data_IF_382509471391
#
_entry.id   IF_382509471391
#
_cell.length_a   1.000
_cell.length_b   1.000
_cell.length_c   1.000
_cell.angle_alpha   90.00
_cell.angle_beta   90.00
_cell.angle_gamma   90.00
#
_symmetry.space_group_name_H-M   'P 1'
#
loop_
_entity.id
_entity.type
_entity.pdbx_description
1 polymer ?
#
# COMPACT_ATOMS: atom_id res chain seq x y z
N UNK A 1 -92.11 1.25 5.06
CA UNK A 1 -92.96 0.57 4.49
C UNK A 1 -91.71 -0.36 3.94
N UNK A 2 -92.32 -1.49 4.13
CA UNK A 2 -91.84 -2.86 3.13
C UNK A 2 -91.49 -3.07 2.06
N UNK A 3 -89.85 -3.49 1.59
CA UNK A 3 -90.20 -5.10 1.73
C UNK A 3 -88.59 -5.59 1.02
N UNK A 4 -88.38 -6.51 1.68
CA UNK A 4 -87.65 -8.02 1.13
C UNK A 4 -86.59 -7.78 -0.28
N UNK A 5 -85.18 -8.25 0.26
CA UNK A 5 -85.19 -9.85 -0.13
C UNK A 5 -83.42 -10.28 0.38
N UNK A 6 -83.24 -11.45 0.94
CA UNK A 6 -82.29 -12.20 1.01
C UNK A 6 -81.86 -12.92 0.28
N UNK A 7 -80.74 -13.70 -0.29
CA UNK A 7 -79.84 -14.39 0.60
C UNK A 7 -78.64 -14.31 0.70
N UNK A 8 -77.44 -14.74 1.71
CA UNK A 8 -76.87 -15.39 1.80
C UNK A 8 -76.16 -16.61 1.11
N UNK A 9 -74.78 -16.36 1.07
CA UNK A 9 -73.67 -17.58 0.99
C UNK A 9 -72.75 -16.99 1.92
N UNK A 10 -72.30 -17.62 2.54
CA UNK A 10 -70.77 -17.95 3.87
C UNK A 10 -69.67 -17.77 3.25
N UNK A 11 -68.66 -16.71 3.70
CA UNK A 11 -67.30 -17.44 4.68
C UNK A 11 -66.12 -16.44 4.37
N UNK A 12 -65.78 -16.53 5.79
CA UNK A 12 -64.29 -16.04 6.32
C UNK A 12 -63.63 -14.93 5.65
N UNK A 13 -63.81 -14.01 7.02
CA UNK A 13 -62.95 -13.42 7.54
C UNK A 13 -62.04 -13.45 7.59
N UNK A 14 -60.73 -12.90 6.95
CA UNK A 14 -59.75 -12.02 8.02
C UNK A 14 -58.94 -11.09 7.30
N UNK A 15 -58.80 -10.12 7.70
CA UNK A 15 -57.72 -9.04 7.19
C UNK A 15 -56.11 -9.44 8.06
N UNK A 16 -54.92 -9.78 7.38
CA UNK A 16 -54.16 -9.37 8.48
C UNK A 16 -52.65 -8.91 7.58
N UNK A 17 -52.07 -7.81 8.08
CA UNK A 17 -50.73 -7.46 7.46
C UNK A 17 -49.84 -8.07 7.44
N UNK A 18 -49.02 -8.06 5.87
CA UNK A 18 -47.59 -8.93 6.25
C UNK A 18 -46.44 -8.01 6.23
N UNK A 19 -46.10 -7.34 7.45
CA UNK A 19 -44.90 -6.71 7.71
C UNK A 19 -43.89 -7.67 7.84
N UNK A 20 -42.28 -7.16 7.06
CA UNK A 20 -41.18 -7.64 7.59
C UNK A 20 -40.94 -8.90 8.07
N UNK A 21 -40.25 -9.58 6.77
CA UNK A 21 -38.88 -10.67 7.45
C UNK A 21 -37.82 -10.74 5.74
N UNK A 22 -37.14 -9.68 5.73
CA UNK A 22 -36.15 -10.06 4.68
C UNK A 22 -35.01 -10.58 5.85
N UNK A 23 -35.19 -11.95 6.07
CA UNK A 23 -34.01 -12.73 6.92
C UNK A 23 -32.24 -12.20 6.77
N UNK A 24 -32.05 -11.62 7.90
CA UNK A 24 -30.82 -11.49 8.06
C UNK A 24 -30.38 -13.16 7.78
N UNK A 25 -29.60 -13.29 6.57
CA UNK A 25 -28.49 -14.37 6.79
C UNK A 25 -27.40 -14.29 7.15
N UNK A 26 -27.40 -15.43 8.71
CA UNK A 26 -25.94 -15.15 9.44
C UNK A 26 -25.03 -15.30 8.70
N UNK A 27 -23.85 -14.74 8.72
CA UNK A 27 -22.70 -15.03 8.07
C UNK A 27 -22.32 -16.54 8.87
N UNK A 28 -21.95 -17.83 7.71
CA UNK A 28 -21.17 -18.77 8.35
C UNK A 28 -20.55 -18.64 9.48
N UNK A 29 -19.96 -19.18 10.48
CA UNK A 29 -19.28 -18.85 11.10
C UNK A 29 -17.49 -19.05 10.29
N UNK A 30 -16.68 -18.12 10.42
CA UNK A 30 -15.33 -18.84 9.80
C UNK A 30 -15.15 -19.61 10.52
N UNK A 31 -14.48 -20.62 9.92
CA UNK A 31 -13.91 -22.17 10.55
C UNK A 31 -12.48 -21.56 10.66
N UNK A 32 -11.98 -20.67 11.92
CA UNK A 32 -10.81 -20.42 12.24
C UNK A 32 -10.11 -22.04 12.65
N UNK A 33 -9.49 -22.86 11.70
CA UNK A 33 -8.84 -23.97 12.26
C UNK A 33 -7.45 -23.01 12.96
N UNK A 34 -7.79 -23.64 14.21
CA UNK A 34 -6.49 -22.94 14.69
C UNK A 34 -5.24 -23.63 14.74
N UNK A 35 -4.41 -22.67 14.67
CA UNK A 35 -3.11 -23.05 14.07
C UNK A 35 -2.45 -24.33 14.91
N UNK A 36 -2.07 -24.89 13.98
CA UNK A 36 -1.65 -26.30 13.94
C UNK A 36 -0.62 -25.97 15.72
N UNK A 37 -0.90 -27.22 17.16
CA UNK A 37 0.00 -26.55 18.39
C UNK A 37 1.17 -26.43 17.42
N UNK A 38 1.76 -25.20 18.33
CA UNK A 38 3.03 -24.64 18.06
C UNK A 38 4.30 -25.66 18.07
N UNK A 39 5.32 -25.82 17.37
CA UNK A 39 6.15 -26.83 17.24
C UNK A 39 6.17 -26.83 18.72
N UNK A 40 6.69 -28.26 18.71
CA UNK A 40 7.77 -28.24 20.54
C UNK A 40 8.69 -27.83 20.31
N UNK A 41 9.00 -26.73 21.46
CA UNK A 41 10.71 -26.03 21.33
C UNK A 41 11.27 -26.56 21.10
N UNK A 42 12.05 -26.87 19.68
CA UNK A 42 12.97 -27.35 19.72
C UNK A 42 14.08 -26.59 20.61
N UNK A 43 15.03 -27.78 21.54
CA UNK A 43 15.71 -26.45 21.81
C UNK A 43 17.10 -26.12 21.07
N UNK A 44 17.14 -25.55 20.46
CA UNK A 44 18.29 -24.68 19.13
C UNK A 44 19.70 -24.04 20.06
N UNK A 45 19.57 -24.73 21.22
CA UNK A 45 21.00 -24.47 22.42
C UNK A 45 22.01 -25.55 22.46
N UNK A 46 21.26 -26.66 21.84
CA UNK A 46 22.10 -27.44 21.51
C UNK A 46 22.62 -28.03 20.18
N UNK A 47 22.12 -27.61 18.96
CA UNK A 47 22.02 -27.62 17.46
C UNK A 47 23.49 -27.11 17.07
N UNK A 48 24.40 -28.39 16.98
CA UNK A 48 26.05 -28.02 16.45
C UNK A 48 25.24 -28.96 15.24
N UNK A 49 24.42 -28.23 13.94
CA UNK A 49 24.40 -28.57 12.90
C UNK A 49 26.03 -28.48 12.31
N UNK A 50 26.66 -28.61 12.60
CA UNK A 50 28.53 -28.59 11.79
C UNK A 50 27.91 -27.06 11.48
N UNK A 51 29.09 -26.72 10.79
CA UNK A 51 29.38 -25.57 9.81
C UNK A 51 28.42 -25.71 8.61
N UNK A 52 27.52 -24.70 8.72
CA UNK A 52 26.59 -23.93 7.34
C UNK A 52 27.92 -23.69 6.04
N UNK A 53 27.25 -24.95 5.09
CA UNK A 53 27.90 -24.11 3.99
C UNK A 53 26.99 -23.23 2.98
N UNK A 54 26.91 -22.15 3.26
CA UNK A 54 26.48 -21.33 2.89
C UNK A 54 26.25 -21.19 1.05
N UNK A 55 27.47 -21.76 0.74
CA UNK A 55 27.96 -21.75 -1.06
C UNK A 55 26.83 -22.92 -1.29
N UNK A 56 26.11 -23.73 -0.41
CA UNK A 56 25.43 -25.17 -0.98
C UNK A 56 23.65 -24.96 -0.81
N UNK A 57 23.21 -23.96 -0.39
CA UNK A 57 21.90 -23.33 0.12
C UNK A 57 21.98 -22.60 -1.32
N UNK A 58 21.26 -23.28 -1.97
CA UNK A 58 20.37 -22.25 -3.07
C UNK A 58 19.50 -21.63 -2.35
N UNK A 59 19.96 -20.23 -2.45
CA UNK A 59 19.41 -19.21 -1.34
C UNK A 59 18.01 -18.67 -3.17
N UNK A 60 17.79 -19.24 -3.53
CA UNK A 60 16.33 -18.72 -4.44
C UNK A 60 15.03 -19.50 -4.03
N UNK A 61 14.00 -18.62 -3.97
CA UNK A 61 12.81 -19.15 -3.75
C UNK A 61 11.84 -19.48 -5.30
N UNK A 62 12.86 -19.86 -6.12
CA UNK A 62 11.79 -19.66 -7.72
C UNK A 62 10.87 -21.21 -8.19
N UNK A 63 11.09 -21.94 -6.81
CA UNK A 63 10.08 -22.82 -6.98
C UNK A 63 8.17 -22.58 -6.11
N UNK A 64 8.62 -21.58 -5.61
CA UNK A 64 7.55 -20.80 -5.26
C UNK A 64 7.29 -19.72 -6.23
N UNK A 65 7.74 -18.97 -6.56
CA UNK A 65 7.78 -17.10 -7.10
C UNK A 65 6.68 -17.56 -8.43
N UNK A 66 6.31 -18.70 -8.26
CA UNK A 66 4.96 -18.21 -9.67
C UNK A 66 3.80 -17.47 -8.63
N UNK A 67 3.08 -17.25 -9.60
CA UNK A 67 1.72 -16.00 -9.32
C UNK A 67 0.51 -17.21 -8.93
N UNK A 68 0.51 -18.44 -9.26
CA UNK A 68 -0.02 -19.45 -9.27
C UNK A 68 0.03 -20.54 -7.25
N UNK A 69 1.49 -19.72 -7.12
CA UNK A 69 1.49 -19.83 -5.22
C UNK A 69 1.70 -19.21 -4.48
N UNK A 70 0.21 -18.25 -5.06
CA UNK A 70 0.49 -17.14 -3.98
C UNK A 70 0.01 -17.26 -2.62
N UNK A 71 -0.88 -18.52 -2.39
CA UNK A 71 -0.93 -18.99 -1.12
C UNK A 71 0.42 -19.63 -0.06
N UNK A 72 1.49 -19.53 -1.27
CA UNK A 72 2.69 -19.80 0.19
C UNK A 72 3.47 -18.96 -0.47
N UNK A 73 3.79 -18.09 -1.22
CA UNK A 73 4.60 -17.22 -1.04
C UNK A 73 4.95 -16.38 0.29
N UNK A 74 4.55 -16.57 1.40
CA UNK A 74 4.98 -15.76 2.92
C UNK A 74 5.75 -14.76 2.60
N UNK A 75 6.81 -14.71 2.76
CA UNK A 75 7.94 -13.12 2.93
C UNK A 75 8.34 -13.03 1.55
N UNK A 76 8.17 -13.95 0.49
CA UNK A 76 8.87 -13.98 -0.86
C UNK A 76 7.77 -13.23 -2.04
N UNK A 77 8.58 -13.30 -2.92
CA UNK A 77 7.76 -12.00 -3.54
C UNK A 77 7.54 -10.46 -3.01
N UNK A 78 8.56 -9.90 -2.39
CA UNK A 78 8.05 -8.66 -1.96
C UNK A 78 9.32 -7.83 -2.23
N UNK A 79 8.57 -6.37 -2.53
CA UNK A 79 9.47 -5.69 -3.01
C UNK A 79 8.50 -4.08 -2.80
N UNK A 80 9.83 -3.04 -2.39
CA UNK A 80 9.23 -1.78 -1.41
C UNK A 80 7.92 -1.88 -0.54
N UNK A 81 7.84 -2.94 0.76
CA UNK A 81 7.04 -3.10 1.55
C UNK A 81 6.55 -1.90 2.70
N UNK A 82 5.23 -1.68 2.51
CA UNK A 82 4.83 -0.81 3.40
C UNK A 82 3.97 -1.37 4.41
N UNK A 83 4.28 -0.90 5.29
CA UNK A 83 3.66 -2.00 7.09
C UNK A 83 2.72 -1.24 7.97
N UNK A 84 1.57 -1.96 8.00
CA UNK A 84 0.41 -1.26 8.63
C UNK A 84 0.20 -1.87 9.83
N UNK A 85 0.78 -1.30 10.92
CA UNK A 85 0.26 -2.42 12.91
C UNK A 85 -1.19 -2.33 12.85
N UNK A 86 -1.93 -2.96 12.70
CA UNK A 86 -3.47 -3.12 13.58
C UNK A 86 -3.56 -3.95 14.74
N UNK A 87 -4.51 -4.07 15.56
CA UNK A 87 -4.46 -4.89 16.52
C UNK A 87 -4.29 -5.91 16.33
N UNK A 88 -5.07 -6.83 15.35
CA UNK A 88 -4.68 -8.53 15.44
C UNK A 88 -4.43 -8.58 14.13
N UNK A 89 -3.61 -7.52 13.50
CA UNK A 89 -2.38 -8.09 12.31
C UNK A 89 -1.62 -6.67 11.90
N UNK A 90 -0.27 -7.08 11.46
CA UNK A 90 0.59 -6.48 10.77
C UNK A 90 0.45 -6.65 9.24
N UNK A 91 -0.41 -5.91 8.70
CA UNK A 91 -0.46 -5.17 7.60
C UNK A 91 0.82 -4.77 6.62
N UNK A 92 1.05 -5.71 5.33
CA UNK A 92 1.88 -5.53 4.31
C UNK A 92 1.28 -4.95 2.69
N UNK A 93 1.64 -4.04 2.18
CA UNK A 93 1.64 -3.87 0.95
C UNK A 93 2.65 -3.14 0.00
N UNK A 94 2.84 -3.92 -0.62
CA UNK A 94 3.97 -3.56 -1.91
C UNK A 94 3.88 -3.68 -3.11
N UNK A 95 4.86 -3.58 -4.00
CA UNK A 95 5.00 -3.21 -5.59
C UNK A 95 4.74 -4.50 -5.82
N UNK A 96 4.00 -4.54 -7.34
CA UNK A 96 3.95 -5.82 -7.70
C UNK A 96 5.14 -6.68 -8.73
N UNK A 97 5.23 -7.55 -8.07
CA UNK A 97 6.41 -8.15 -8.57
C UNK A 97 6.34 -9.99 -8.24
N UNK A 98 6.84 -10.31 -9.32
CA UNK A 98 6.88 -11.98 -8.94
C UNK A 98 8.13 -12.62 -9.54
N UNK A 99 9.32 -13.15 -8.78
CA UNK A 99 10.17 -13.46 -9.21
C UNK A 99 10.73 -14.42 -10.60
N UNK A 100 11.05 -13.88 -11.96
CA UNK A 100 10.99 -14.62 -13.17
C UNK A 100 9.58 -14.48 -13.59
N UNK A 101 8.52 -13.90 -13.03
CA UNK A 101 7.28 -14.17 -13.55
C UNK A 101 6.58 -13.08 -13.87
N UNK A 102 5.80 -13.12 -15.02
CA UNK A 102 4.96 -11.83 -15.06
C UNK A 102 3.40 -11.80 -14.01
N UNK A 103 3.24 -10.80 -13.51
CA UNK A 103 2.20 -10.53 -12.51
C UNK A 103 1.71 -9.28 -12.64
N UNK A 104 -0.33 -9.66 -12.40
CA UNK A 104 -1.25 -8.58 -12.70
C UNK A 104 -0.89 -7.29 -11.92
N UNK A 105 -1.38 -6.44 -12.32
CA UNK A 105 -1.12 -4.99 -11.32
C UNK A 105 -2.47 -5.66 -10.43
N UNK A 106 -2.28 -4.60 -9.19
CA UNK A 106 -3.13 -4.30 -8.15
C UNK A 106 -2.43 -4.05 -7.14
N UNK A 107 -1.53 -3.79 -6.63
CA UNK A 107 -0.74 -3.76 -4.89
C UNK A 107 -0.99 -5.23 -4.38
N UNK A 108 -0.06 -5.91 -4.00
CA UNK A 108 -0.15 -7.06 -3.15
C UNK A 108 -0.36 -6.82 -1.57
N UNK A 109 -0.78 -7.44 -0.89
CA UNK A 109 -1.41 -7.20 0.32
C UNK A 109 -1.08 -8.61 0.78
N UNK A 110 -0.59 -8.29 1.73
CA UNK A 110 -0.06 -9.68 3.20
C UNK A 110 -0.51 -9.57 4.24
N UNK A 111 -0.71 -10.33 5.20
CA UNK A 111 -0.62 -10.03 6.76
C UNK A 111 0.39 -10.97 7.69
N UNK A 112 0.52 -10.46 9.01
CA UNK A 112 1.13 -11.49 10.09
C UNK A 112 0.71 -10.92 11.33
N UNK A 113 0.98 -12.27 11.97
CA UNK A 113 0.87 -11.64 13.13
C UNK A 113 1.94 -11.57 14.46
N UNK A 114 3.09 -11.95 13.72
CA UNK A 114 4.42 -12.20 14.19
C UNK A 114 5.52 -11.36 13.60
N UNK A 115 5.34 -11.13 12.88
CA UNK A 115 5.98 -10.40 11.33
C UNK A 115 7.44 -11.13 11.04
N UNK A 116 6.80 -12.38 11.25
CA UNK A 116 7.75 -13.97 10.51
C UNK A 116 7.03 -14.63 9.47
N UNK A 117 5.43 -14.90 9.96
CA UNK A 117 5.04 -16.20 9.14
C UNK A 117 3.93 -14.99 8.40
N UNK A 118 3.68 -15.21 7.56
CA UNK A 118 2.96 -14.25 6.48
C UNK A 118 2.19 -14.79 5.38
N UNK A 119 0.76 -13.97 5.51
CA UNK A 119 -0.46 -15.05 4.55
C UNK A 119 -0.68 -13.97 3.67
N UNK A 120 -0.61 -14.45 2.42
CA UNK A 120 -0.78 -13.54 1.05
C UNK A 120 -2.30 -13.46 0.94
N UNK A 121 -3.06 -11.95 1.22
CA UNK A 121 -4.70 -11.77 1.38
C UNK A 121 -5.65 -11.53 -0.30
N UNK A 122 -4.55 -11.20 -0.91
CA UNK A 122 -5.15 -9.91 -2.37
C UNK A 122 -4.30 -9.21 -2.84
N UNK A 123 -4.83 -8.53 -3.75
CA UNK A 123 -4.89 -7.34 -4.75
C UNK A 123 -5.48 -6.34 -4.07
N UNK A 124 -4.77 -5.09 -3.76
CA UNK A 124 -5.86 -3.82 -3.05
C UNK A 124 -6.74 -3.32 -4.29
N UNK A 125 -6.41 -3.60 -5.76
CA UNK A 125 -7.14 -3.14 -6.85
C UNK A 125 -7.25 -4.37 -7.65
N UNK A 126 -8.27 -4.14 -8.45
CA UNK A 126 -8.73 -5.19 -9.39
C UNK A 126 -7.86 -5.01 -10.62
N UNK A 127 -7.21 -4.40 -11.00
CA UNK A 127 -6.33 -4.09 -11.91
C UNK A 127 -5.49 -2.37 -11.97
N UNK A 128 -5.36 -1.30 -13.26
CA UNK A 128 -4.37 -0.36 -12.68
C UNK A 128 -5.59 0.92 -12.81
N UNK A 129 -5.58 1.66 -11.55
CA UNK A 129 -6.49 2.27 -11.10
C UNK A 129 -6.41 3.65 -12.16
N UNK A 130 -7.74 3.86 -12.71
CA UNK A 130 -8.05 4.60 -13.67
C UNK A 130 -7.89 6.25 -13.91
N UNK A 131 -7.24 6.62 -12.97
CA UNK A 131 -6.97 8.09 -12.80
C UNK A 131 -5.89 8.55 -12.97
N UNK A 132 -4.80 7.39 -12.24
CA UNK A 132 -3.29 7.54 -12.96
C UNK A 132 -3.21 6.96 -14.24
N UNK A 133 -4.05 6.01 -14.64
CA UNK A 133 -3.99 5.42 -16.58
C UNK A 133 -4.16 6.23 -17.62
N UNK A 134 -5.36 7.39 -17.04
CA UNK A 134 -5.91 8.48 -17.69
C UNK A 134 -4.90 9.58 -17.69
N UNK A 135 -4.29 9.96 -16.47
CA UNK A 135 -3.14 10.93 -16.77
C UNK A 135 -1.69 10.79 -17.30
N UNK A 136 -1.36 9.59 -17.59
CA UNK A 136 -0.36 9.11 -18.12
C UNK A 136 -0.47 8.87 -19.81
N UNK A 137 -1.97 8.34 -19.97
CA UNK A 137 -2.66 8.54 -21.74
C UNK A 137 -2.86 9.98 -22.00
N UNK A 138 -3.26 11.11 -21.04
CA UNK A 138 -3.75 12.11 -21.68
C UNK A 138 -2.54 12.71 -21.69
N UNK A 139 -0.72 12.71 -21.53
CA UNK A 139 -0.08 13.27 -21.69
C UNK A 139 1.16 12.47 -22.73
N UNK A 140 0.31 11.88 -23.42
CA UNK A 140 1.37 11.01 -24.53
C UNK A 140 2.05 9.98 -24.00
N UNK A 141 2.00 9.11 -23.12
CA UNK A 141 2.66 7.74 -22.23
C UNK A 141 1.42 6.35 -22.07
N UNK A 142 2.34 5.24 -22.03
CA UNK A 142 1.26 4.54 -21.92
C UNK A 142 1.31 4.16 -20.67
N UNK A 143 0.89 3.15 -19.36
CA UNK A 143 1.34 3.16 -18.00
C UNK A 143 2.22 1.72 -18.23
N UNK A 144 2.84 1.64 -17.01
CA UNK A 144 3.70 0.16 -17.00
C UNK A 144 2.23 -0.66 -16.32
N UNK A 145 2.77 -2.08 -16.32
CA UNK A 145 1.11 -2.96 -15.94
C UNK A 145 1.81 -3.37 -14.15
N UNK A 146 2.05 -2.25 -13.43
CA UNK A 146 2.37 -2.65 -12.51
C UNK A 146 2.32 -1.17 -11.75
N UNK A 147 1.80 -1.50 -10.43
CA UNK A 147 1.50 -0.52 -9.43
C UNK A 147 3.19 -0.63 -8.45
N UNK A 148 3.75 0.38 -7.85
CA UNK A 148 5.16 0.31 -7.10
C UNK A 148 4.44 1.04 -6.05
N UNK A 149 5.86 1.00 -5.22
CA UNK A 149 6.14 2.04 -3.83
C UNK A 149 4.96 1.78 -2.89
N UNK A 150 3.87 1.41 -2.68
CA UNK A 150 2.63 1.86 -1.99
C UNK A 150 3.16 2.42 -0.57
N UNK A 151 2.16 3.40 -0.01
CA UNK A 151 2.11 3.48 1.30
C UNK A 151 0.97 3.45 2.02
N UNK A 152 0.57 2.59 3.08
CA UNK A 152 -0.34 2.80 3.88
C UNK A 152 -0.06 3.43 5.43
N UNK A 153 -1.32 4.08 5.76
CA UNK A 153 -1.90 4.68 6.89
C UNK A 153 -2.89 4.46 7.22
N UNK A 154 -3.35 4.68 8.34
CA UNK A 154 -5.03 4.70 9.17
C UNK A 154 -4.92 6.23 10.02
N UNK A 155 -5.98 6.82 9.03
CA UNK A 155 -6.66 8.50 9.62
C UNK A 155 -7.67 8.10 10.00
N UNK A 156 -8.15 8.22 11.36
CA UNK A 156 -9.84 7.96 12.53
C UNK A 156 -9.61 6.63 11.74
N UNK A 157 -11.14 6.32 10.82
CA UNK A 157 -11.62 4.97 10.76
C UNK A 157 -11.27 4.84 8.83
N UNK A 158 -10.31 5.23 8.41
CA UNK A 158 -10.16 5.49 7.05
C UNK A 158 -9.06 4.86 6.52
N UNK A 159 -8.56 3.97 5.88
CA UNK A 159 -7.21 3.12 5.05
C UNK A 159 -7.00 4.24 4.09
N UNK A 160 -5.68 4.68 4.13
CA UNK A 160 -5.15 5.33 3.22
C UNK A 160 -4.08 4.52 2.50
N UNK A 161 -4.60 3.83 1.09
CA UNK A 161 -3.57 3.39 0.69
C UNK A 161 -3.31 4.42 -0.39
N UNK A 162 -1.82 5.19 -0.28
CA UNK A 162 -1.34 5.86 -1.44
C UNK A 162 -0.16 4.65 -2.28
N UNK A 163 -0.07 5.15 -4.02
CA UNK A 163 0.08 3.83 -4.74
C UNK A 163 1.42 4.89 -6.07
N UNK A 164 1.92 4.51 -6.56
CA UNK A 164 2.58 5.04 -7.53
C UNK A 164 2.42 4.15 -9.01
N UNK A 165 1.70 4.97 -10.22
CA UNK A 165 2.19 4.83 -11.29
C UNK A 165 2.92 5.36 -12.37
N UNK A 166 3.70 4.90 -13.34
CA UNK A 166 4.89 5.19 -14.12
C UNK A 166 4.73 4.59 -15.33
N UNK A 167 5.44 4.92 -16.02
CA UNK A 167 5.30 4.59 -17.68
C UNK A 167 6.96 4.66 -18.06
N UNK A 168 7.14 4.28 -19.54
CA UNK A 168 8.24 4.00 -19.89
C UNK A 168 8.76 5.47 -20.53
N UNK A 169 7.99 6.45 -20.53
CA UNK A 169 8.56 7.60 -20.71
C UNK A 169 9.22 8.71 -19.65
N UNK A 170 10.12 9.07 -19.49
CA UNK A 170 11.05 9.27 -18.08
C UNK A 170 10.05 10.25 -17.54
N UNK A 171 9.83 10.06 -15.98
CA UNK A 171 9.62 11.10 -14.83
C UNK A 171 8.50 11.21 -15.40
N UNK A 172 7.44 10.31 -16.58
CA UNK A 172 5.80 10.80 -16.82
C UNK A 172 4.71 9.69 -15.63
N UNK A 173 4.83 10.26 -14.16
CA UNK A 173 4.48 9.58 -13.32
C UNK A 173 3.84 10.35 -12.28
N UNK A 174 2.95 9.67 -11.66
CA UNK A 174 1.60 9.67 -10.40
C UNK A 174 2.04 9.29 -9.31
N UNK A 175 1.79 9.82 -8.08
CA UNK A 175 0.90 9.07 -6.82
C UNK A 175 -0.40 9.51 -7.01
N UNK A 176 -1.25 8.23 -6.80
CA UNK A 176 -2.57 8.38 -6.21
C UNK A 176 -3.06 8.03 -4.71
N UNK A 177 -3.86 8.36 -4.35
CA UNK A 177 -4.50 7.87 -3.11
C UNK A 177 -5.84 7.14 -3.70
N UNK A 178 -6.00 6.16 -2.79
CA UNK A 178 -7.23 5.16 -2.65
C UNK A 178 -7.81 4.78 -1.07
N UNK A 179 -8.64 4.92 -0.88
CA UNK A 179 -9.25 4.75 0.54
C UNK A 179 -10.06 3.35 0.77
N UNK A 180 -10.14 3.02 1.51
CA UNK A 180 -11.18 1.59 2.18
C UNK A 180 -11.35 2.13 3.98
N UNK A 181 -12.98 1.33 4.05
CA UNK A 181 -12.81 1.41 5.47
C UNK A 181 -12.08 -0.27 6.47
N UNK A 182 -11.63 -0.83 5.96
CA UNK A 182 -10.93 -1.54 6.08
C UNK A 182 -9.47 -2.11 5.29
N UNK A 183 -8.59 -2.74 6.31
CA UNK A 183 -7.25 -3.12 5.85
C UNK A 183 -6.90 -3.45 4.24
N UNK A 184 -7.66 -4.76 4.03
CA UNK A 184 -7.94 -5.67 3.07
C UNK A 184 -8.98 -4.54 1.49
N UNK A 185 -9.35 -3.66 1.98
CA UNK A 185 -10.27 -2.71 1.02
C UNK A 185 -11.71 -3.10 1.22
N UNK A 186 -12.49 -3.41 0.54
CA UNK A 186 -12.06 -2.91 -1.38
C UNK A 186 -11.13 -1.25 -1.44
N UNK A 187 -10.43 -0.97 -1.61
CA UNK A 187 -9.87 0.19 -2.41
C UNK A 187 -10.62 0.88 -3.16
N UNK A 188 -10.73 2.32 -2.65
CA UNK A 188 -11.49 3.17 -4.34
C UNK A 188 -10.68 4.88 -4.30
N UNK A 189 -10.57 4.64 -5.54
CA UNK A 189 -9.67 5.81 -5.89
C UNK A 189 -10.35 7.07 -5.53
N UNK A 190 -9.56 8.08 -4.64
CA UNK A 190 -9.71 9.77 -4.60
C UNK A 190 -9.07 10.36 -5.01
N UNK A 191 -8.18 10.41 -5.82
CA UNK A 191 -7.24 11.22 -6.75
C UNK A 191 -5.83 11.45 -6.71
N UNK A 192 -5.85 11.85 -7.46
CA UNK A 192 -4.03 11.83 -7.45
C UNK A 192 -3.38 13.34 -6.95
N UNK A 193 -2.55 12.75 -6.10
CA UNK A 193 -2.09 13.60 -5.07
C UNK A 193 -0.89 14.66 -5.67
N UNK A 194 0.23 14.05 -6.69
CA UNK A 194 1.34 14.72 -6.99
C UNK A 194 1.55 13.85 -8.70
N UNK A 195 1.88 14.49 -9.20
CA UNK A 195 2.32 13.87 -11.05
C UNK A 195 3.71 14.38 -10.98
N UNK A 196 4.17 13.80 -11.83
CA UNK A 196 5.71 14.54 -12.93
C UNK A 196 5.53 14.91 -14.46
N UNK A 197 5.79 15.33 -15.09
CA UNK A 197 6.17 15.46 -16.35
C UNK A 197 7.20 15.02 -17.10
N UNK A 198 7.87 14.61 -18.45
CA UNK A 198 8.25 14.55 -19.56
C UNK A 198 8.34 15.86 -19.88
N UNK A 199 8.63 16.82 -19.63
CA UNK A 199 8.51 18.47 -20.39
C UNK A 199 10.07 19.15 -19.61
N UNK A 200 10.55 18.38 -19.42
CA UNK A 200 12.42 19.63 -19.05
C UNK A 200 11.81 19.85 -17.35
N UNK A 201 10.76 20.53 -17.06
CA UNK A 201 10.89 20.92 -15.61
C UNK A 201 12.05 20.74 -14.44
N UNK A 202 12.72 21.30 -13.68
CA UNK A 202 13.26 20.64 -12.75
C UNK A 202 12.11 19.86 -11.73
N UNK A 203 12.14 18.87 -11.61
CA UNK A 203 11.44 17.95 -10.66
C UNK A 203 11.97 16.84 -10.52
N UNK A 204 11.66 16.28 -9.37
CA UNK A 204 11.81 14.57 -9.41
C UNK A 204 10.82 13.54 -9.94
N UNK A 205 11.00 11.86 -9.64
CA UNK A 205 9.68 11.34 -10.32
C UNK A 205 8.84 11.42 -9.53
N UNK A 206 7.63 11.61 -9.37
CA UNK A 206 6.27 11.30 -8.77
C UNK A 206 5.83 9.80 -8.48
N UNK A 207 6.93 9.16 -7.48
CA UNK A 207 6.59 8.08 -7.01
C UNK A 207 7.19 7.68 -5.75
N UNK A 208 7.11 6.64 -4.89
CA UNK A 208 7.54 6.59 -3.45
C UNK A 208 7.10 6.82 -2.78
N UNK A 209 5.70 7.41 -2.40
CA UNK A 209 5.60 7.90 -1.32
C UNK A 209 5.63 7.40 0.06
N UNK A 210 5.43 8.33 1.39
CA UNK A 210 5.60 8.10 2.45
C UNK A 210 4.71 9.56 3.64
N UNK A 211 4.08 9.32 4.24
CA UNK A 211 3.36 10.49 4.62
C UNK A 211 3.94 10.53 6.78
N UNK A 212 3.91 11.50 7.08
CA UNK A 212 3.61 11.69 8.28
C UNK A 212 2.81 12.68 8.83
N UNK A 213 2.24 12.52 10.13
CA UNK A 213 1.35 13.15 10.83
C UNK A 213 2.08 14.02 12.15
N UNK A 214 2.64 15.40 11.80
CA UNK A 214 3.19 16.09 12.37
C UNK A 214 2.13 16.12 13.71
N UNK A 215 3.06 16.50 15.47
CA UNK A 215 2.31 17.14 16.25
C UNK A 215 0.92 17.99 16.42
N UNK A 216 1.02 18.59 15.64
CA UNK A 216 0.14 20.41 15.44
C UNK A 216 -1.13 19.49 14.56
N UNK A 217 -0.97 18.47 14.01
CA UNK A 217 -1.87 17.67 13.01
C UNK A 217 -1.65 18.30 11.47
N UNK A 218 -0.46 18.46 11.45
CA UNK A 218 -0.10 18.63 9.68
C UNK A 218 0.41 17.12 9.20
N UNK A 219 -0.32 16.94 8.06
CA UNK A 219 0.16 15.95 7.32
C UNK A 219 1.49 16.28 6.12
N UNK A 220 2.32 15.78 6.08
CA UNK A 220 3.16 15.87 5.22
C UNK A 220 3.22 14.51 4.44
N UNK A 221 3.56 14.47 3.37
CA UNK A 221 4.00 13.34 2.04
C UNK A 221 5.65 13.63 1.74
N UNK A 222 6.49 12.62 2.07
CA UNK A 222 7.71 12.54 1.40
C UNK A 222 7.52 12.13 -0.19
N UNK A 223 8.06 12.16 -0.74
CA UNK A 223 8.57 11.49 -2.27
C UNK A 223 9.37 11.68 -2.66
N UNK A 224 9.61 10.65 -4.16
CA UNK A 224 10.83 10.82 -5.18
C UNK A 224 11.46 9.87 -4.78
N UNK A 225 11.70 9.41 -6.33
CA UNK A 225 13.31 9.00 -6.80
C UNK A 225 13.98 9.04 -8.45
N UNK A 226 15.09 8.96 -7.71
CA UNK A 226 16.22 9.62 -8.96
C UNK A 226 15.93 11.28 -9.37
N UNK A 227 16.45 11.64 -10.59
CA UNK A 227 16.71 13.08 -10.49
C UNK A 227 17.07 14.20 -9.94
N UNK A 228 15.68 14.71 -9.40
CA UNK A 228 16.11 15.98 -8.43
C UNK A 228 16.52 15.36 -7.14
N UNK A 229 15.91 14.30 -6.72
CA UNK A 229 16.22 13.78 -5.20
C UNK A 229 14.44 13.65 -4.55
N UNK A 230 14.37 13.54 -3.18
CA UNK A 230 13.46 13.95 -2.35
C UNK A 230 12.70 15.27 -2.44
N UNK A 231 11.34 15.22 -2.25
CA UNK A 231 11.03 16.01 -2.22
C UNK A 231 9.45 15.86 -1.04
N UNK A 232 8.85 17.14 -0.43
CA UNK A 232 7.82 16.88 0.77
C UNK A 232 6.90 17.78 0.28
N UNK A 233 5.65 17.25 0.21
CA UNK A 233 4.56 18.74 0.31
C UNK A 233 3.44 18.38 1.43
N UNK A 234 2.90 19.14 1.47
CA UNK A 234 1.77 19.19 2.84
C UNK A 234 0.36 18.49 1.78
N UNK A 235 0.09 17.67 2.95
CA UNK A 235 -1.70 17.46 2.83
C UNK A 235 -2.59 18.13 3.34
N UNK A 236 -3.94 17.74 2.80
CA UNK A 236 -5.35 17.93 3.36
C UNK A 236 -5.27 16.94 4.81
N UNK A 237 -5.62 16.91 5.56
CA UNK A 237 -5.85 16.40 6.61
C UNK A 237 -7.09 15.79 6.53
N UNK A 238 -8.32 16.21 6.12
CA UNK A 238 -9.46 15.82 5.83
C UNK A 238 -9.72 14.49 4.94
N UNK A 239 -8.88 14.97 3.61
CA UNK A 239 -8.74 13.98 2.34
C UNK A 239 -8.03 13.45 2.41
N UNK A 240 -6.53 13.73 2.44
CA UNK A 240 -5.81 13.22 1.79
C UNK A 240 -4.70 12.90 1.09
N UNK A 241 -5.42 14.06 0.07
CA UNK A 241 -4.79 15.01 -0.99
C UNK A 241 -3.67 16.41 -1.00
N UNK A 242 -3.02 16.38 -1.75
CA UNK A 242 -2.45 17.72 -1.67
C UNK A 242 -3.02 18.77 -1.14
N UNK A 243 -2.53 19.56 -0.20
CA UNK A 243 -3.29 20.75 0.33
C UNK A 243 -3.44 21.77 -0.81
N UNK A 244 -2.32 21.86 -1.82
CA UNK A 244 -2.72 22.86 -2.51
C UNK A 244 -2.79 22.27 -3.94
N UNK A 245 -3.64 22.30 -5.18
CA UNK A 245 -3.69 21.69 -6.28
C UNK A 245 -2.18 22.03 -6.96
N UNK A 246 -1.70 21.01 -7.57
CA UNK A 246 -0.59 21.46 -8.42
C UNK A 246 0.67 21.47 -7.75
N UNK A 247 0.64 21.59 -6.36
CA UNK A 247 1.98 21.17 -5.60
C UNK A 247 2.38 20.45 -5.65
N UNK A 248 4.18 20.53 -6.47
CA UNK A 248 4.94 19.52 -6.49
C UNK A 248 5.46 19.26 -5.18
N UNK A 249 5.67 19.97 -4.13
CA UNK A 249 6.36 19.79 -2.95
C UNK A 249 7.87 20.87 -3.06
N UNK A 250 8.95 20.79 -2.45
CA UNK A 250 10.13 21.32 -2.31
C UNK A 250 11.18 19.81 -1.89
N UNK A 251 12.22 19.93 -2.69
CA UNK A 251 13.31 19.19 -2.32
C UNK A 251 14.40 18.99 -0.98
N UNK A 252 14.02 18.30 -0.54
CA UNK A 252 14.32 18.14 1.20
C UNK A 252 16.17 17.07 0.76
N UNK A 253 15.90 16.30 -0.35
CA UNK A 253 17.17 15.67 -0.05
C UNK A 253 17.79 15.30 -1.55
N UNK A 254 18.41 15.21 -1.41
CA UNK A 254 19.36 15.16 -3.29
C UNK A 254 20.53 14.14 -3.15
N UNK A 255 21.30 13.75 -4.24
CA UNK A 255 22.31 13.47 -4.46
C UNK A 255 23.32 14.34 -4.78
N UNK A 256 24.70 14.40 -4.59
CA UNK A 256 25.95 15.09 -4.76
C UNK A 256 26.05 14.75 -6.67
N UNK A 257 27.01 15.64 -6.90
CA UNK A 257 27.83 16.23 -7.76
C UNK A 257 28.96 15.66 -8.73
N UNK A 258 29.35 15.45 -9.64
CA UNK A 258 30.80 14.93 -10.34
C UNK A 258 30.65 16.11 -11.32
N UNK A 259 31.04 17.36 -11.60
CA UNK A 259 30.91 18.01 -12.13
C UNK A 259 29.30 18.06 -12.94
N UNK A 260 28.60 18.05 -13.59
CA UNK A 260 27.53 18.26 -14.20
C UNK A 260 26.44 16.87 -13.64
N UNK A 261 27.45 16.20 -13.62
CA UNK A 261 26.62 14.73 -13.17
C UNK A 261 26.17 14.23 -11.89
N UNK A 262 24.96 13.93 -11.71
CA UNK A 262 24.36 13.53 -10.49
C UNK A 262 24.73 11.96 -10.11
N UNK A 263 25.35 12.22 -8.79
CA UNK A 263 26.18 10.86 -8.17
C UNK A 263 25.66 9.72 -8.21
N UNK A 264 24.95 8.70 -8.87
CA UNK A 264 24.12 7.88 -8.67
C UNK A 264 22.31 7.87 -8.36
N UNK A 265 22.02 6.66 -7.79
CA UNK A 265 20.60 7.06 -7.60
C UNK A 265 20.17 7.57 -6.13
N UNK A 266 19.12 7.89 -5.63
CA UNK A 266 18.05 8.11 -4.57
C UNK A 266 16.24 7.87 -4.52
N UNK A 267 16.06 7.57 -3.71
CA UNK A 267 14.68 6.96 -3.88
C UNK A 267 14.05 6.10 -2.68
N UNK A 268 12.69 6.06 -2.77
CA UNK A 268 11.79 5.46 -1.53
C UNK A 268 12.38 5.91 0.29
N UNK A 269 11.84 7.36 0.19
CA UNK A 269 11.90 7.58 1.67
C UNK A 269 10.79 7.14 2.18
N UNK A 270 11.07 7.06 3.71
CA UNK A 270 10.44 6.24 4.50
C UNK A 270 10.67 7.79 5.91
N UNK A 271 9.53 8.22 6.39
CA UNK A 271 9.73 9.07 7.11
C UNK A 271 8.84 8.58 8.68
N UNK A 272 9.60 8.34 9.66
CA UNK A 272 9.55 8.06 11.41
C UNK A 272 9.40 9.15 11.71
N UNK A 273 8.55 9.18 13.22
CA UNK A 273 8.62 10.14 14.40
C UNK A 273 8.90 8.72 15.49
N UNK A 274 10.34 8.95 16.44
CA UNK A 274 10.44 8.42 17.12
C UNK A 274 10.45 9.33 18.84
N UNK A 275 9.34 9.00 19.72
CA UNK A 275 8.82 9.71 20.29
C UNK A 275 10.14 9.47 21.92
N UNK A 276 10.56 8.91 21.98
CA UNK A 276 11.58 8.54 22.78
C UNK A 276 12.90 9.80 22.52
N UNK A 277 12.96 10.14 21.68
CA UNK A 277 14.35 11.44 20.92
C UNK A 277 12.82 12.65 20.42
N UNK A 278 12.12 12.65 20.85
CA UNK A 278 11.73 13.51 20.07
C UNK A 278 12.09 14.48 18.44
N UNK A 279 12.22 12.80 17.40
CA UNK A 279 13.20 13.35 16.32
C UNK A 279 12.12 12.61 15.48
N UNK A 280 12.27 13.17 14.17
CA UNK A 280 11.49 12.80 13.16
C UNK A 280 12.85 11.99 12.28
N UNK A 281 12.93 11.09 11.98
CA UNK A 281 14.03 10.34 11.00
C UNK A 281 13.13 9.55 9.27
N UNK A 282 14.34 10.10 8.26
CA UNK A 282 14.12 10.18 7.05
C UNK A 282 15.07 9.27 6.88
N UNK A 283 14.23 7.95 6.34
CA UNK A 283 15.56 7.18 6.09
C UNK A 283 15.24 6.91 4.19
N UNK A 284 16.04 6.35 3.57
CA UNK A 284 16.01 7.24 1.97
C UNK A 284 17.18 5.70 1.30
N UNK A 285 16.81 5.13 0.17
CA UNK A 285 17.80 4.26 0.04
C UNK A 285 18.52 4.99 -1.27
N UNK A 286 19.50 4.53 -1.48
CA UNK A 286 20.83 5.61 -2.38
C UNK A 286 21.28 4.48 -3.44
N UNK A 287 21.31 5.03 -4.45
CA UNK A 287 22.19 3.61 -5.75
C UNK A 287 21.01 2.83 -6.35
N UNK A 288 21.71 1.86 -7.10
CA UNK A 288 20.76 1.25 -7.92
C UNK A 288 20.21 -0.10 -7.28
N UNK A 289 18.98 -0.46 -7.19
CA UNK A 289 18.42 -2.02 -6.79
C UNK A 289 18.84 -3.03 -7.25
N UNK A 290 19.54 -3.03 -8.27
CA UNK A 290 20.19 -4.17 -8.86
C UNK A 290 21.39 -4.26 -8.64
N UNK A 291 22.21 -3.51 -7.90
CA UNK A 291 23.72 -3.56 -7.53
C UNK A 291 23.84 -2.77 -6.47
N UNK A 292 23.94 -1.95 -5.45
CA UNK A 292 24.43 -1.13 -4.83
C UNK A 292 23.25 -0.70 -3.72
N UNK A 293 22.23 -1.50 -3.51
CA UNK A 293 21.30 -0.54 -2.96
C UNK A 293 21.56 -0.79 -0.95
N UNK A 294 21.72 0.68 -1.04
CA UNK A 294 21.81 1.10 0.70
C UNK A 294 20.89 1.82 1.32
N UNK A 295 20.62 1.97 2.34
CA UNK A 295 19.97 2.50 3.06
C UNK A 295 20.62 3.73 3.83
N UNK A 296 20.69 4.89 3.96
CA UNK A 296 20.51 6.02 4.52
C UNK A 296 19.14 6.46 5.47
N UNK A 297 20.09 7.39 6.72
CA UNK A 297 18.77 8.09 7.49
C UNK A 297 19.44 9.57 7.56
N UNK A 298 18.73 10.74 7.87
CA UNK A 298 18.50 12.13 8.10
C UNK A 298 17.81 12.03 9.63
N UNK A 299 18.17 12.61 10.11
CA UNK A 299 17.00 13.20 11.25
C UNK A 299 16.28 14.67 11.07
N UNK A 300 15.59 15.32 11.90
CA UNK A 300 14.95 16.56 12.28
C UNK A 300 13.92 16.77 13.10
N UNK A 301 14.54 17.38 14.23
CA UNK A 301 13.68 17.99 15.12
C UNK A 301 11.58 18.56 14.01
N UNK A 302 11.77 18.83 13.03
CA UNK A 302 10.16 19.18 12.37
C UNK A 302 9.83 18.03 11.52
N UNK A 303 8.81 17.62 11.19
CA UNK A 303 8.65 16.73 10.41
C UNK A 303 8.08 16.75 8.76
N UNK A 304 8.42 17.96 8.75
CA UNK A 304 8.60 18.95 7.42
C UNK A 304 10.03 19.01 7.28
N UNK A 305 10.65 19.21 8.51
CA UNK A 305 12.08 19.21 8.36
C UNK A 305 13.37 20.77 7.73
N UNK A 306 14.06 20.66 7.45
CA UNK A 306 15.54 20.49 8.41
C UNK A 306 15.18 20.77 9.53
#
# INVERSE_FOLDING_TARGET
MMDKTFPRFTSVLLLLVALSMLGCKKDEPIIIVDPPDPPVPVDTTTLDDGPVDFTKLPDTYGQLASPDLTSQWMHYNVHDPSYLVGDDFTWCYNTDVAFGHDIRPGIQIRRSINLVEWEFVGWAFPGLPTMGSNFIAQNGGEPFNSLWAPYIMKVGDEYRLYYSLSSPTPRLSCIGLATASTPKGPFRERGLVVTSLANGAVQTNAIDPTVIVGEDGSHWMYYGSAWDGIYKLELNPDNGLARYNGDKGVRVAQRGFTGNAINGNIEGPEIIYNPEFDQYYLFIAYDWLETKYNVRVGRSDNPNGP
#
